data_IF_701787338667
#
_entry.id   IF_701787338667
#
_cell.length_a   1.000
_cell.length_b   1.000
_cell.length_c   1.000
_cell.angle_alpha   90.00
_cell.angle_beta   90.00
_cell.angle_gamma   90.00
#
_symmetry.space_group_name_H-M   'P 1'
#
loop_
_entity.id
_entity.type
_entity.pdbx_description
1 polymer ?
#
# COMPACT_ATOMS: atom_id res chain seq x y z
N UNK A 1 44.44 30.00 -30.05
CA UNK A 1 42.88 30.64 -29.88
C UNK A 1 41.58 29.61 -30.74
N UNK A 2 41.11 28.91 -30.28
CA UNK A 2 39.65 28.64 -30.09
C UNK A 2 39.27 28.37 -31.21
N UNK A 3 38.76 27.13 -31.60
CA UNK A 3 37.67 26.02 -31.11
C UNK A 3 36.50 26.82 -31.83
N UNK A 4 35.90 25.50 -32.59
CA UNK A 4 34.67 24.91 -32.12
C UNK A 4 34.49 23.68 -33.59
N UNK A 5 34.75 22.27 -32.97
CA UNK A 5 34.12 21.36 -33.53
C UNK A 5 33.26 21.06 -32.90
N UNK A 6 31.61 20.87 -33.73
CA UNK A 6 30.72 20.34 -33.52
C UNK A 6 30.28 19.05 -33.45
N UNK A 7 30.35 18.65 -32.19
CA UNK A 7 30.11 17.39 -31.50
C UNK A 7 28.67 17.14 -31.87
N UNK A 8 27.99 16.78 -33.06
CA UNK A 8 26.34 16.48 -33.12
C UNK A 8 26.23 15.21 -31.74
N UNK A 9 25.37 15.63 -30.81
CA UNK A 9 24.99 14.48 -29.77
C UNK A 9 23.22 14.02 -30.09
N UNK A 10 23.68 13.13 -31.53
CA UNK A 10 22.19 12.21 -31.60
C UNK A 10 22.11 11.19 -30.42
N UNK A 11 20.68 10.81 -30.48
CA UNK A 11 20.56 10.18 -29.15
C UNK A 11 21.69 8.72 -29.37
N UNK A 12 22.31 7.78 -28.14
CA UNK A 12 23.05 6.93 -28.60
C UNK A 12 22.24 5.91 -29.10
N UNK A 13 23.14 5.06 -29.98
CA UNK A 13 22.82 3.72 -30.63
C UNK A 13 21.80 2.78 -29.68
N UNK A 14 19.98 2.74 -30.08
CA UNK A 14 19.46 1.59 -29.16
C UNK A 14 20.34 0.11 -29.16
N UNK A 15 21.03 0.16 -28.22
CA UNK A 15 21.91 -1.38 -27.79
C UNK A 15 20.44 -1.73 -27.38
N UNK A 16 19.91 -2.69 -28.82
CA UNK A 16 18.80 -3.63 -27.77
C UNK A 16 19.64 -4.63 -26.74
N UNK A 17 18.67 -3.56 -25.65
CA UNK A 17 19.14 -4.65 -24.20
C UNK A 17 18.01 -5.02 -24.70
N UNK A 18 18.49 -6.67 -24.36
CA UNK A 18 17.73 -7.70 -24.20
C UNK A 18 16.95 -7.29 -23.15
N UNK A 19 15.41 -7.17 -22.78
CA UNK A 19 14.39 -6.92 -22.16
C UNK A 19 14.79 -8.08 -21.43
N UNK A 20 15.91 -7.53 -19.69
CA UNK A 20 15.85 -9.24 -18.76
C UNK A 20 13.93 -9.59 -18.90
N UNK A 21 13.87 -10.75 -18.98
CA UNK A 21 12.68 -11.35 -18.99
C UNK A 21 12.66 -11.37 -16.86
N UNK A 22 11.19 -11.34 -16.90
CA UNK A 22 11.23 -10.98 -15.12
C UNK A 22 11.36 -12.07 -14.16
N UNK A 23 12.04 -11.90 -12.81
CA UNK A 23 12.26 -12.76 -12.35
C UNK A 23 11.57 -13.41 -11.59
N UNK A 24 11.77 -15.26 -11.67
CA UNK A 24 10.51 -15.86 -11.12
C UNK A 24 9.67 -15.39 -9.75
N UNK A 25 10.60 -15.13 -8.63
CA UNK A 25 10.59 -14.34 -7.48
C UNK A 25 9.65 -13.00 -7.92
N UNK A 26 9.67 -11.95 -9.13
CA UNK A 26 8.97 -11.02 -9.65
C UNK A 26 7.38 -11.46 -9.98
N UNK A 27 7.44 -12.74 -10.16
CA UNK A 27 6.62 -13.48 -11.28
C UNK A 27 5.45 -13.86 -9.90
N UNK A 28 5.82 -14.43 -8.97
CA UNK A 28 5.46 -15.26 -7.73
C UNK A 28 4.58 -13.72 -6.78
N UNK A 29 5.39 -12.36 -6.60
CA UNK A 29 5.19 -11.39 -6.53
C UNK A 29 3.90 -10.90 -6.89
N UNK A 30 4.05 -10.97 -8.43
CA UNK A 30 1.95 -10.65 -9.24
C UNK A 30 1.18 -11.27 -8.86
N UNK A 31 1.57 -12.95 -8.74
CA UNK A 31 0.26 -13.65 -8.70
C UNK A 31 -0.13 -13.59 -7.54
N UNK A 32 0.25 -13.05 -6.13
CA UNK A 32 -0.06 -13.10 -5.07
C UNK A 32 -0.73 -11.46 -4.85
N UNK A 33 -0.38 -10.62 -5.52
CA UNK A 33 -0.94 -9.55 -5.79
C UNK A 33 -2.17 -8.80 -6.85
N UNK A 34 -1.80 -10.22 -7.52
CA UNK A 34 -3.61 -10.67 -8.70
C UNK A 34 -4.55 -11.00 -7.79
N UNK A 35 -4.08 -11.93 -6.76
CA UNK A 35 -5.20 -12.96 -6.29
C UNK A 35 -5.84 -12.22 -5.14
N UNK A 36 -4.78 -11.25 -4.43
CA UNK A 36 -5.39 -9.95 -3.62
C UNK A 36 -6.23 -8.99 -4.29
N UNK A 37 -6.25 -8.55 -5.44
CA UNK A 37 -6.95 -7.82 -5.97
C UNK A 37 -8.78 -8.50 -6.52
N UNK A 38 -8.15 -9.67 -6.69
CA UNK A 38 -9.67 -10.32 -7.35
C UNK A 38 -10.52 -11.08 -6.66
N UNK A 39 -9.72 -11.58 -5.34
CA UNK A 39 -10.08 -12.46 -4.30
C UNK A 39 -11.77 -12.44 -4.29
N UNK A 40 -11.65 -10.63 -4.17
CA UNK A 40 -13.38 -10.04 -3.70
C UNK A 40 -14.19 -9.90 -5.00
N UNK A 41 -13.72 -9.76 -6.20
CA UNK A 41 -14.70 -10.00 -7.25
C UNK A 41 -15.44 -11.57 -7.39
N UNK A 42 -14.18 -12.47 -7.14
CA UNK A 42 -14.71 -14.06 -7.56
C UNK A 42 -15.62 -14.14 -6.46
N UNK A 43 -15.56 -13.89 -5.09
CA UNK A 43 -16.37 -14.21 -3.73
C UNK A 43 -17.42 -13.26 -3.83
N UNK A 44 -17.57 -12.53 -5.00
CA UNK A 44 -18.65 -11.33 -4.76
C UNK A 44 -19.65 -12.30 -5.93
N UNK A 45 -19.24 -12.38 -7.10
CA UNK A 45 -20.02 -12.39 -8.28
C UNK A 45 -19.60 -14.36 -8.93
N UNK A 46 -19.21 -14.62 -8.48
CA UNK A 46 -18.29 -16.17 -8.57
C UNK A 46 -19.49 -17.27 -7.75
N UNK A 47 -18.81 -17.25 -6.65
CA UNK A 47 -19.12 -17.97 -5.83
C UNK A 47 -18.60 -17.65 -4.22
N UNK A 48 -19.29 -17.51 -3.02
CA UNK A 48 -19.07 -17.16 -1.89
C UNK A 48 -17.98 -18.56 -1.08
N UNK A 49 -17.92 -19.45 -1.92
CA UNK A 49 -17.29 -21.01 -1.52
C UNK A 49 -16.04 -20.40 -1.94
N UNK A 50 -15.62 -19.96 -2.79
CA UNK A 50 -13.94 -19.32 -3.15
C UNK A 50 -13.09 -18.85 -2.29
N UNK A 51 -13.84 -18.31 -1.18
CA UNK A 51 -13.47 -17.20 0.01
C UNK A 51 -12.12 -18.46 0.93
N UNK A 52 -12.48 -19.80 0.73
CA UNK A 52 -10.86 -20.06 1.70
C UNK A 52 -9.86 -20.70 0.55
N UNK A 53 -10.42 -21.32 -0.25
CA UNK A 53 -9.60 -21.51 -1.43
C UNK A 53 -8.65 -20.56 -2.01
N UNK A 54 -8.90 -19.26 -2.40
CA UNK A 54 -8.51 -18.06 -2.69
C UNK A 54 -7.41 -17.63 -1.85
N UNK A 55 -8.04 -17.82 -0.28
CA UNK A 55 -7.22 -17.10 0.78
C UNK A 55 -6.21 -18.44 0.70
N UNK A 56 -6.08 -19.52 0.79
CA UNK A 56 -5.18 -20.74 0.65
C UNK A 56 -4.39 -20.74 -0.16
N UNK A 57 -4.69 -20.35 -1.84
CA UNK A 57 -4.05 -20.01 -2.74
C UNK A 57 -3.15 -19.28 -2.70
N UNK A 58 -3.31 -17.62 -1.89
CA UNK A 58 -2.64 -16.55 -1.90
C UNK A 58 -1.41 -17.31 -0.84
N UNK A 59 -2.00 -17.72 0.09
CA UNK A 59 -0.68 -17.67 1.28
C UNK A 59 0.00 -18.93 0.93
N UNK A 60 -0.48 -19.79 0.41
CA UNK A 60 0.46 -21.00 -0.37
C UNK A 60 1.51 -20.29 -1.63
N UNK A 61 1.08 -19.23 -2.10
CA UNK A 61 1.70 -18.73 -3.23
C UNK A 61 3.33 -17.33 -2.44
N UNK A 62 2.59 -17.37 -1.38
CA UNK A 62 3.40 -16.35 -0.46
C UNK A 62 4.19 -17.26 0.25
N UNK A 63 4.60 -18.49 0.89
CA UNK A 63 4.68 -19.35 1.80
C UNK A 63 6.30 -19.77 0.12
N UNK A 64 5.62 -20.23 -0.80
CA UNK A 64 6.19 -20.86 -1.96
C UNK A 64 7.59 -19.72 -2.27
N UNK A 65 6.73 -18.34 -2.49
CA UNK A 65 8.18 -17.28 -2.56
C UNK A 65 8.39 -17.06 -1.42
N UNK A 66 8.25 -17.52 -0.43
CA UNK A 66 9.48 -17.38 0.91
C UNK A 66 10.31 -18.22 0.61
N UNK A 67 10.05 -19.80 0.50
CA UNK A 67 10.72 -20.79 0.32
C UNK A 67 11.44 -20.56 -1.00
N UNK A 68 11.28 -19.97 -2.03
CA UNK A 68 11.83 -20.20 -2.97
C UNK A 68 13.55 -19.03 -2.73
N UNK A 69 12.92 -17.80 -1.72
CA UNK A 69 13.84 -16.67 -1.53
C UNK A 69 14.95 -16.88 -0.88
N UNK A 70 14.51 -18.23 0.40
CA UNK A 70 15.88 -18.80 0.97
C UNK A 70 16.45 -20.12 0.59
N UNK A 71 15.78 -20.69 -0.51
CA UNK A 71 16.66 -21.44 -1.42
C UNK A 71 17.44 -21.32 -2.69
N UNK A 72 17.09 -20.33 -3.48
CA UNK A 72 17.43 -20.00 -4.44
C UNK A 72 17.63 -18.66 -4.55
N UNK A 73 17.36 -17.54 -4.23
CA UNK A 73 17.35 -16.18 -3.88
C UNK A 73 18.59 -15.78 -3.07
N UNK A 74 19.17 -16.62 -2.23
CA UNK A 74 20.23 -16.06 -1.42
C UNK A 74 19.88 -15.34 -0.02
N UNK A 75 18.47 -15.26 0.35
CA UNK A 75 17.92 -15.10 1.11
C UNK A 75 18.66 -15.49 2.44
N UNK A 76 19.73 -15.64 3.24
CA UNK A 76 20.23 -16.19 3.59
C UNK A 76 20.20 -15.84 5.33
N UNK A 77 20.58 -16.44 6.43
CA UNK A 77 21.04 -16.23 7.83
C UNK A 77 22.06 -15.60 8.29
N UNK A 78 22.80 -15.26 7.09
CA UNK A 78 24.09 -14.14 6.63
C UNK A 78 23.53 -12.70 6.78
N UNK A 79 22.18 -12.73 6.36
CA UNK A 79 22.20 -11.02 6.00
C UNK A 79 21.35 -10.21 7.71
N UNK A 80 21.61 -9.48 8.23
CA UNK A 80 21.24 -8.51 9.20
C UNK A 80 19.67 -8.63 9.28
N UNK A 81 19.00 -8.57 7.93
CA UNK A 81 17.61 -8.09 7.95
C UNK A 81 17.05 -9.25 8.17
N UNK A 82 17.33 -10.79 7.49
CA UNK A 82 17.25 -12.00 7.96
C UNK A 82 17.40 -12.57 9.25
N UNK A 83 18.46 -12.39 9.80
CA UNK A 83 18.42 -12.55 10.93
C UNK A 83 17.78 -11.83 12.71
N UNK A 84 17.45 -10.51 12.12
CA UNK A 84 16.44 -9.68 12.61
C UNK A 84 15.02 -10.26 12.54
N UNK A 85 14.72 -10.97 11.19
CA UNK A 85 12.93 -11.52 11.45
C UNK A 85 13.50 -12.83 11.55
N UNK A 86 14.13 -13.74 12.13
CA UNK A 86 14.45 -15.01 12.65
C UNK A 86 13.97 -14.56 13.96
N UNK A 87 14.65 -13.93 14.71
CA UNK A 87 14.48 -13.55 16.22
C UNK A 87 12.73 -12.67 16.34
N UNK A 88 12.62 -11.80 15.31
CA UNK A 88 11.19 -11.63 15.24
C UNK A 88 10.16 -13.24 15.40
N UNK A 89 10.54 -13.34 14.51
CA UNK A 89 9.94 -14.77 14.17
C UNK A 89 9.58 -15.87 15.91
N UNK A 90 10.41 -16.39 16.38
CA UNK A 90 11.15 -16.90 17.59
C UNK A 90 10.35 -15.98 18.45
N UNK A 91 10.01 -14.77 18.44
CA UNK A 91 9.86 -14.28 19.83
C UNK A 91 8.29 -14.07 19.69
N UNK A 92 7.45 -13.69 18.06
CA UNK A 92 6.27 -13.69 18.28
C UNK A 92 5.77 -15.31 18.60
N UNK A 93 6.68 -16.46 17.98
CA UNK A 93 6.09 -17.95 18.10
C UNK A 93 6.20 -18.10 19.77
N UNK A 94 7.52 -18.00 20.31
CA UNK A 94 7.39 -18.03 21.99
C UNK A 94 6.63 -17.18 22.87
N UNK A 95 6.00 -15.63 22.28
CA UNK A 95 4.57 -15.21 23.21
C UNK A 95 3.67 -15.54 23.12
N UNK A 96 3.01 -16.16 21.74
CA UNK A 96 2.11 -16.97 21.21
C UNK A 96 1.73 -18.09 22.24
N UNK A 97 2.75 -19.46 21.86
CA UNK A 97 2.58 -19.82 23.22
C UNK A 97 2.43 -19.87 24.99
N UNK A 98 3.34 -18.85 24.94
CA UNK A 98 3.03 -18.29 26.20
C UNK A 98 1.53 -17.75 26.85
N UNK A 99 1.02 -17.42 25.75
CA UNK A 99 -0.71 -16.77 26.18
C UNK A 99 -1.58 -18.09 25.84
N UNK A 100 -1.31 -19.31 25.14
CA UNK A 100 -1.50 -20.12 25.46
C UNK A 100 -2.06 -20.57 25.81
N UNK A 101 -0.31 -21.16 26.89
CA UNK A 101 -0.60 -21.98 28.16
C UNK A 101 -1.31 -20.91 29.36
N UNK A 102 -1.02 -19.91 28.99
CA UNK A 102 -2.08 -18.91 30.22
C UNK A 102 -3.24 -18.76 30.28
N UNK A 103 -3.86 -19.21 28.93
CA UNK A 103 -5.68 -19.64 28.48
C UNK A 103 -5.91 -18.38 28.10
N UNK A 104 -5.16 -17.05 27.83
CA UNK A 104 -5.73 -15.75 27.28
C UNK A 104 -5.76 -16.37 25.44
N UNK A 105 -5.16 -17.26 25.24
CA UNK A 105 -5.64 -17.98 23.80
C UNK A 105 -5.83 -19.18 23.46
N UNK A 106 -6.10 -19.68 21.93
CA UNK A 106 -6.35 -20.97 21.84
C UNK A 106 -5.34 -21.69 20.83
N UNK A 107 -4.45 -22.69 20.21
CA UNK A 107 -3.52 -22.77 19.26
C UNK A 107 -4.17 -22.83 18.25
N UNK A 108 -5.08 -22.50 18.09
CA UNK A 108 -5.98 -22.14 16.55
C UNK A 108 -5.55 -20.83 16.49
N UNK A 109 -6.03 -19.93 17.62
CA UNK A 109 -6.23 -18.41 17.54
C UNK A 109 -4.48 -18.16 17.24
N UNK A 110 -3.81 -18.54 17.56
CA UNK A 110 -2.31 -18.74 17.45
C UNK A 110 -1.51 -18.50 16.14
N UNK A 111 -2.44 -19.70 15.36
CA UNK A 111 -2.46 -20.10 13.77
C UNK A 111 -2.70 -18.84 13.05
N UNK A 112 -3.64 -18.30 13.49
CA UNK A 112 -4.14 -17.44 12.53
C UNK A 112 -2.83 -16.07 13.08
N UNK A 113 -3.07 -15.55 14.05
CA UNK A 113 -1.62 -14.88 14.60
C UNK A 113 -0.79 -14.89 13.87
N UNK A 114 0.08 -16.23 13.81
CA UNK A 114 1.24 -16.24 13.65
C UNK A 114 1.21 -15.84 12.04
N UNK A 115 0.14 -16.13 10.83
CA UNK A 115 -0.27 -15.80 9.41
C UNK A 115 0.17 -14.40 9.48
N UNK A 116 -0.86 -13.48 10.42
CA UNK A 116 -1.12 -12.15 10.32
C UNK A 116 0.35 -11.41 10.64
N UNK A 117 0.71 -11.69 11.57
CA UNK A 117 2.19 -11.17 12.04
C UNK A 117 3.45 -11.64 11.70
N UNK A 118 3.59 -12.76 10.69
CA UNK A 118 4.89 -13.28 10.32
C UNK A 118 4.90 -13.28 8.80
N UNK A 119 3.90 -14.30 8.20
CA UNK A 119 4.01 -14.57 6.88
C UNK A 119 4.01 -13.46 5.36
N UNK A 120 3.31 -12.52 5.46
CA UNK A 120 3.46 -11.29 4.79
C UNK A 120 4.85 -10.29 5.14
N UNK A 121 5.42 -10.17 6.39
CA UNK A 121 6.31 -9.30 7.01
C UNK A 121 7.71 -10.29 6.36
N UNK A 122 7.62 -11.60 6.42
CA UNK A 122 8.83 -12.36 5.34
C UNK A 122 8.47 -12.61 4.12
N UNK A 123 7.87 -12.37 3.64
CA UNK A 123 6.97 -11.97 1.98
C UNK A 123 7.41 -10.69 1.67
N UNK A 124 7.47 -9.91 2.51
CA UNK A 124 7.67 -8.40 2.07
C UNK A 124 9.35 -8.13 2.21
N UNK A 125 9.98 -8.76 3.05
CA UNK A 125 11.28 -8.66 3.11
C UNK A 125 12.00 -9.70 2.18
N UNK A 126 11.62 -10.71 1.80
CA UNK A 126 12.11 -11.18 0.62
C UNK A 126 12.24 -10.33 -0.74
N UNK A 127 10.72 -9.73 -0.99
CA UNK A 127 10.50 -8.62 -1.86
C UNK A 127 11.75 -7.42 -1.72
N UNK A 128 11.82 -7.31 -0.58
CA UNK A 128 12.70 -5.78 -0.70
C UNK A 128 14.45 -6.70 -1.07
N UNK A 129 14.55 -7.82 -0.77
CA UNK A 129 15.63 -8.02 -0.95
C UNK A 129 16.07 -8.93 -2.74
N UNK A 130 14.74 -8.91 -3.10
CA UNK A 130 14.98 -9.89 -4.30
C UNK A 130 14.37 -9.20 -6.01
N UNK A 131 13.28 -8.42 -5.60
CA UNK A 131 12.67 -7.79 -6.59
C UNK A 131 13.86 -6.63 -7.42
N UNK A 132 14.06 -6.91 -8.70
CA UNK A 132 14.84 -6.22 -9.47
C UNK A 132 13.84 -4.82 -10.80
N UNK A 133 14.82 -4.42 -11.14
CA UNK A 133 14.24 -3.25 -12.23
C UNK A 133 13.19 -3.58 -12.87
N UNK A 134 13.12 -5.04 -13.59
CA UNK A 134 12.31 -5.39 -14.02
C UNK A 134 10.90 -5.97 -13.47
N UNK A 135 11.16 -6.60 -12.34
CA UNK A 135 10.21 -6.58 -11.96
C UNK A 135 9.44 -5.38 -11.64
N UNK A 136 10.18 -4.82 -10.70
CA UNK A 136 9.49 -3.01 -10.41
C UNK A 136 8.27 -2.29 -10.86
N UNK A 137 9.08 -2.47 -12.77
CA UNK A 137 8.32 -2.15 -13.88
C UNK A 137 7.40 -2.61 -14.38
N UNK A 138 7.16 -4.18 -14.03
CA UNK A 138 6.25 -4.91 -14.51
C UNK A 138 5.34 -4.73 -13.40
N UNK A 139 5.25 -4.37 -11.79
CA UNK A 139 4.55 -4.56 -10.80
C UNK A 139 3.90 -2.73 -10.99
N UNK A 140 4.45 -1.42 -11.22
CA UNK A 140 4.22 -0.42 -11.62
C UNK A 140 3.24 -0.50 -12.91
N UNK A 141 3.70 -1.19 -13.83
CA UNK A 141 2.94 -1.25 -14.83
C UNK A 141 1.64 -2.01 -15.02
N UNK A 142 1.35 -2.98 -14.14
CA UNK A 142 0.48 -4.22 -13.85
C UNK A 142 -0.71 -2.74 -12.16
N UNK A 143 -0.09 -2.15 -11.83
CA UNK A 143 -1.14 -1.60 -10.71
C UNK A 143 -1.88 -0.52 -11.62
N UNK A 144 -1.11 0.36 -12.75
CA UNK A 144 -1.29 1.26 -13.16
C UNK A 144 -2.43 0.91 -14.22
N UNK A 145 -2.58 -0.36 -14.83
CA UNK A 145 -3.65 -0.87 -15.79
C UNK A 145 -4.84 -1.11 -14.90
N UNK A 146 -4.29 -2.32 -13.44
CA UNK A 146 -5.42 -2.26 -13.24
C UNK A 146 -5.94 -1.04 -12.20
N UNK A 147 -5.77 -0.06 -11.97
CA UNK A 147 -5.98 1.08 -11.80
C UNK A 147 -7.33 1.80 -12.88
N UNK A 148 -6.77 1.55 -13.74
CA UNK A 148 -7.86 2.17 -15.13
C UNK A 148 -8.34 1.14 -15.15
N UNK A 149 -8.33 0.06 -15.71
CA UNK A 149 -9.48 -1.08 -15.79
C UNK A 149 -10.71 -0.56 -14.64
N UNK A 150 -10.06 -0.75 -13.43
CA UNK A 150 -11.25 -0.07 -12.29
C UNK A 150 -11.93 0.73 -12.49
N UNK A 151 -11.43 1.80 -13.41
CA UNK A 151 -12.13 3.09 -13.12
C UNK A 151 -13.69 3.03 -13.40
N UNK A 152 -14.35 2.06 -14.91
CA UNK A 152 -15.40 1.90 -15.52
C UNK A 152 -16.42 1.44 -14.22
N UNK A 153 -15.57 0.27 -13.84
CA UNK A 153 -16.08 -0.62 -12.53
C UNK A 153 -17.00 0.30 -11.65
N UNK A 154 -15.84 0.95 -11.10
CA UNK A 154 -16.48 2.05 -9.50
C UNK A 154 -17.22 3.29 -10.04
N UNK A 155 -17.24 3.53 -11.31
CA UNK A 155 -18.15 4.63 -11.74
C UNK A 155 -19.84 3.78 -11.95
N UNK A 156 -19.50 2.58 -12.10
CA UNK A 156 -20.82 1.60 -12.18
C UNK A 156 -21.71 1.67 -11.38
N UNK A 157 -20.54 1.18 -10.31
CA UNK A 157 -21.03 0.64 -8.71
C UNK A 157 -21.69 1.95 -8.23
N UNK A 158 -20.97 3.17 -8.07
CA UNK A 158 -21.30 4.22 -7.89
C UNK A 158 -22.88 5.05 -8.22
N UNK A 159 -23.35 4.45 -9.36
CA UNK A 159 -25.08 5.08 -10.06
C UNK A 159 -25.45 3.57 -9.80
N UNK A 160 -25.49 2.74 -9.46
CA UNK A 160 -26.42 1.49 -9.12
C UNK A 160 -26.67 1.07 -7.66
N UNK A 161 -28.01 0.66 -7.37
CA UNK A 161 -28.27 0.72 -6.21
C UNK A 161 -27.22 -0.45 -5.33
N UNK A 162 -27.66 -0.16 -4.19
CA UNK A 162 -27.06 -1.03 -3.39
C UNK A 162 -27.15 -2.74 -3.35
N UNK A 163 -28.70 -3.24 -4.08
CA UNK A 163 -29.21 -4.41 -4.16
C UNK A 163 -28.67 -4.88 -5.47
N UNK A 164 -27.99 -3.92 -6.14
CA UNK A 164 -27.48 -4.13 -7.84
C UNK A 164 -26.39 -5.71 -7.84
N UNK A 165 -26.56 -6.23 -8.68
CA UNK A 165 -25.47 -7.46 -8.30
C UNK A 165 -23.74 -7.04 -8.25
N UNK A 166 -23.38 -5.67 -8.93
CA UNK A 166 -21.93 -5.36 -8.71
C UNK A 166 -21.95 -4.98 -7.64
N UNK A 167 -23.01 -4.32 -6.76
CA UNK A 167 -22.77 -3.74 -5.56
C UNK A 167 -22.93 -4.85 -4.29
N UNK A 168 -23.28 -5.77 -4.51
CA UNK A 168 -23.69 -6.88 -3.72
C UNK A 168 -22.25 -7.05 -3.02
N UNK A 169 -22.39 -7.34 -1.59
CA UNK A 169 -21.40 -7.76 -0.57
C UNK A 169 -21.22 -9.40 -0.85
N UNK A 170 -20.12 -9.44 -0.23
CA UNK A 170 -19.50 -11.26 0.24
C UNK A 170 -21.18 -11.85 1.71
N UNK A 171 -21.65 -12.59 1.00
CA UNK A 171 -23.05 -13.75 1.59
C UNK A 171 -24.48 -12.72 1.29
N UNK A 172 -24.01 -11.82 0.65
CA UNK A 172 -25.67 -10.76 -0.59
C UNK A 172 -26.44 -10.16 0.35
N UNK A 173 -25.94 -10.22 1.40
CA UNK A 173 -26.94 -9.07 2.49
C UNK A 173 -26.72 -7.76 1.76
N UNK A 174 -27.41 -7.03 1.75
CA UNK A 174 -27.98 -5.20 0.93
C UNK A 174 -27.52 -4.59 2.29
N UNK A 175 -28.17 -4.67 3.88
CA UNK A 175 -28.03 -4.43 4.85
C UNK A 175 -26.21 -4.36 5.05
N UNK A 176 -25.22 -5.03 4.50
CA UNK A 176 -23.79 -5.01 4.63
C UNK A 176 -23.34 -4.05 3.64
N UNK A 177 -24.27 -3.20 2.72
CA UNK A 177 -23.70 -2.28 1.83
C UNK A 177 -23.28 -1.32 2.36
N UNK A 178 -22.28 -0.74 2.50
CA UNK A 178 -21.57 0.78 3.42
C UNK A 178 -22.01 1.79 2.51
N UNK A 179 -23.02 2.01 2.54
CA UNK A 179 -23.85 3.58 2.55
C UNK A 179 -23.07 4.73 2.27
N UNK A 180 -22.94 6.00 1.58
CA UNK A 180 -22.34 7.36 1.82
C UNK A 180 -23.11 7.91 2.54
N UNK A 181 -24.13 8.48 1.52
CA UNK A 181 -25.36 9.33 2.11
C UNK A 181 -26.20 8.96 0.33
N UNK A 182 -27.86 9.68 1.04
CA UNK A 182 -28.56 9.68 -0.08
C UNK A 182 -28.55 8.49 -0.72
N UNK A 183 -28.63 7.03 -0.65
CA UNK A 183 -28.51 5.85 -1.11
C UNK A 183 -27.29 5.50 -2.42
N UNK A 184 -26.49 6.32 -2.29
CA UNK A 184 -24.93 6.18 -2.71
C UNK A 184 -24.50 5.01 -1.99
N UNK A 185 -23.92 4.27 -2.99
CA UNK A 185 -22.99 3.23 -2.44
C UNK A 185 -21.06 3.60 -2.32
N UNK A 186 -20.84 3.28 -1.32
CA UNK A 186 -19.66 3.04 -1.14
C UNK A 186 -18.64 2.08 -1.90
N UNK A 187 -17.60 2.48 -3.11
CA UNK A 187 -17.38 1.66 -4.11
C UNK A 187 -16.14 0.81 -3.67
N UNK A 188 -16.43 -0.68 -4.32
CA UNK A 188 -15.33 -1.34 -3.83
C UNK A 188 -15.00 -1.87 -4.67
N UNK A 189 -14.99 -1.66 -6.25
CA UNK A 189 -13.96 -2.17 -7.14
C UNK A 189 -14.29 -3.88 -6.80
N UNK A 190 -12.92 -4.13 -7.33
CA UNK A 190 -13.19 -6.05 -6.97
C UNK A 190 -12.78 -6.13 -5.95
N UNK A 191 -12.51 -5.42 -4.73
CA UNK A 191 -12.09 -5.93 -3.25
C UNK A 191 -13.71 -6.15 -2.48
N UNK A 192 -13.19 -7.17 -1.41
CA UNK A 192 -14.68 -7.46 -1.21
C UNK A 192 -15.44 -6.32 -0.14
N UNK A 193 -14.85 -5.29 0.33
CA UNK A 193 -14.47 -4.03 1.52
C UNK A 193 -14.28 -2.97 0.62
N UNK A 194 -14.88 -1.66 0.97
CA UNK A 194 -14.54 -0.73 1.03
C UNK A 194 -12.87 -0.46 1.41
N UNK A 195 -12.61 -1.00 1.99
CA UNK A 195 -11.42 -0.83 2.79
C UNK A 195 -10.13 -1.26 2.02
N UNK A 196 -10.72 -2.55 1.36
CA UNK A 196 -8.81 -3.23 0.22
C UNK A 196 -8.69 -1.95 -0.91
N UNK A 197 -10.59 -1.46 -1.47
CA UNK A 197 -10.08 -0.63 -2.24
C UNK A 197 -9.35 0.52 -2.35
N UNK A 198 -9.86 1.17 -0.95
CA UNK A 198 -9.44 2.99 -0.78
C UNK A 198 -7.52 2.40 -0.68
N UNK A 199 -6.80 1.55 0.17
CA UNK A 199 -5.33 0.74 0.24
C UNK A 199 -5.17 0.65 -1.00
N UNK A 200 -5.31 0.10 -2.10
CA UNK A 200 -5.37 -0.22 -3.52
C UNK A 200 -5.16 1.05 -3.71
N UNK A 201 -6.39 2.17 -3.73
CA UNK A 201 -5.64 3.49 -4.21
C UNK A 201 -4.89 4.07 -3.97
N UNK A 202 -4.40 4.24 -2.92
CA UNK A 202 -3.59 4.54 -1.32
C UNK A 202 -1.91 4.62 -2.51
N UNK A 203 -1.79 2.95 -2.72
CA UNK A 203 -0.36 2.35 -3.23
C UNK A 203 -0.65 2.83 -4.37
N UNK A 204 -1.15 2.69 -5.48
CA UNK A 204 -1.28 3.59 -7.02
C UNK A 204 -1.60 4.49 -6.81
N UNK A 205 -1.13 5.28 -6.30
CA UNK A 205 -1.59 6.92 -6.11
C UNK A 205 0.33 7.53 -6.24
N UNK A 206 1.04 6.64 -5.19
CA UNK A 206 2.74 7.20 -5.42
C UNK A 206 3.20 6.68 -6.70
N UNK A 207 2.80 5.57 -7.27
CA UNK A 207 3.22 4.93 -8.72
C UNK A 207 2.58 5.29 -9.67
N UNK A 208 1.16 6.28 -9.73
CA UNK A 208 0.77 7.09 -10.95
C UNK A 208 1.32 8.66 -11.02
N UNK A 209 1.51 9.01 -9.92
CA UNK A 209 2.46 10.18 -9.95
C UNK A 209 3.54 10.34 -10.21
N UNK A 210 4.49 8.72 -9.79
CA UNK A 210 5.20 8.96 -10.81
C UNK A 210 5.28 8.54 -12.34
N UNK A 211 4.52 7.77 -12.55
CA UNK A 211 4.72 7.76 -14.12
C UNK A 211 4.13 9.04 -14.70
N UNK A 212 3.60 9.65 -14.42
CA UNK A 212 2.69 10.72 -14.89
C UNK A 212 3.95 11.64 -15.45
N UNK A 213 4.74 12.11 -14.15
CA UNK A 213 5.85 13.36 -14.05
C UNK A 213 6.93 12.65 -14.75
N UNK A 214 6.94 11.14 -15.06
CA UNK A 214 8.04 10.58 -14.99
C UNK A 214 8.44 10.54 -16.81
N UNK A 215 7.45 10.57 -17.53
CA UNK A 215 8.03 10.18 -18.84
C UNK A 215 7.95 11.31 -20.04
N UNK A 216 8.07 11.05 -20.55
CA UNK A 216 7.82 12.28 -22.27
C UNK A 216 7.81 12.01 -23.96
N UNK A 217 7.14 12.86 -24.78
CA UNK A 217 6.47 12.27 -25.92
C UNK A 217 4.50 12.42 -25.75
N UNK A 218 4.57 12.18 -27.16
CA UNK A 218 3.02 12.35 -27.42
C UNK A 218 2.22 11.17 -26.96
N UNK A 219 2.72 9.72 -27.10
CA UNK A 219 2.02 9.01 -26.47
C UNK A 219 1.92 8.58 -25.01
N UNK A 220 3.09 9.27 -24.33
CA UNK A 220 3.04 9.22 -22.71
C UNK A 220 2.43 10.09 -22.48
N UNK A 221 2.01 11.53 -22.95
CA UNK A 221 1.35 12.56 -22.35
C UNK A 221 -0.20 12.08 -22.34
N UNK A 222 -0.38 11.22 -23.34
CA UNK A 222 -2.21 10.34 -23.89
C UNK A 222 -2.26 9.37 -22.19
N UNK A 223 -1.19 8.85 -22.46
CA UNK A 223 -1.62 7.77 -21.46
C UNK A 223 -1.42 8.21 -19.56
N UNK A 224 -0.24 9.55 -19.45
CA UNK A 224 -0.20 9.61 -18.29
C UNK A 224 -1.61 10.99 -17.95
N UNK A 225 -2.38 11.51 -19.09
CA UNK A 225 -3.97 12.07 -18.78
C UNK A 225 -4.53 10.81 -18.44
N UNK A 226 -4.63 10.04 -19.04
CA UNK A 226 -5.80 8.50 -18.77
C UNK A 226 -5.26 8.35 -17.56
N UNK A 227 -4.27 7.91 -17.10
CA UNK A 227 -3.41 7.26 -15.63
C UNK A 227 -4.52 8.61 -14.42
N UNK A 228 -4.24 9.74 -14.70
CA UNK A 228 -4.42 11.47 -14.31
C UNK A 228 -5.65 11.01 -14.03
N UNK A 229 -6.68 10.73 -15.05
CA UNK A 229 -8.09 11.04 -14.67
C UNK A 229 -8.74 9.79 -13.89
N UNK A 230 -8.04 8.68 -13.91
CA UNK A 230 -8.18 7.47 -13.83
C UNK A 230 -8.12 7.43 -12.29
N UNK A 231 -6.96 7.88 -11.53
CA UNK A 231 -6.76 8.60 -10.47
C UNK A 231 -7.50 9.40 -9.65
N UNK A 232 -8.05 10.30 -10.53
CA UNK A 232 -9.18 11.62 -9.87
C UNK A 232 -10.37 11.10 -9.92
N UNK A 233 -11.07 10.38 -10.98
CA UNK A 233 -12.29 9.65 -10.51
C UNK A 233 -12.65 8.92 -9.83
N UNK A 234 -11.58 7.58 -9.57
CA UNK A 234 -11.20 6.60 -8.79
C UNK A 234 -11.52 7.39 -7.16
N UNK A 235 -10.52 8.08 -7.12
CA UNK A 235 -11.00 8.87 -5.80
C UNK A 235 -12.18 9.59 -5.57
N UNK A 236 -12.63 10.62 -6.45
CA UNK A 236 -14.24 11.12 -6.40
C UNK A 236 -14.94 9.60 -5.67
N UNK A 237 -14.76 8.91 -6.67
CA UNK A 237 -16.14 8.01 -6.74
C UNK A 237 -16.38 7.06 -5.41
N UNK A 238 -14.66 7.01 -4.63
CA UNK A 238 -14.34 5.99 -3.65
C UNK A 238 -15.30 6.37 -2.19
N UNK A 239 -15.75 7.56 -2.40
CA UNK A 239 -16.44 8.20 -1.00
C UNK A 239 -15.98 7.90 0.24
N UNK A 240 -14.35 8.18 0.19
CA UNK A 240 -13.53 7.72 1.32
C UNK A 240 -12.43 8.86 1.73
N UNK A 241 -13.22 9.39 2.91
CA UNK A 241 -12.30 10.92 3.35
C UNK A 241 -10.81 10.83 3.49
N UNK A 242 -10.33 9.80 3.92
CA UNK A 242 -8.97 9.24 3.93
C UNK A 242 -8.19 9.65 2.35
N UNK A 243 -8.85 9.03 1.29
CA UNK A 243 -8.53 8.66 -0.19
C UNK A 243 -8.56 10.27 -0.50
N UNK A 244 -9.50 11.13 -0.49
CA UNK A 244 -9.86 12.67 -0.72
C UNK A 244 -8.54 13.48 0.38
N UNK A 245 -8.29 13.14 1.01
CA UNK A 245 -7.53 14.12 1.88
C UNK A 245 -6.05 13.63 1.38
N UNK A 246 -5.82 12.01 1.33
CA UNK A 246 -4.46 11.84 0.63
C UNK A 246 -3.45 11.90 -0.64
N UNK A 247 -4.63 12.17 -1.90
CA UNK A 247 -4.49 12.48 -2.91
C UNK A 247 -3.58 14.32 -3.01
N UNK A 248 -4.66 15.14 -2.81
CA UNK A 248 -3.39 15.86 -2.78
C UNK A 248 -2.50 16.11 -2.46
N UNK A 249 -2.70 15.54 -0.75
CA UNK A 249 -1.38 16.06 0.13
C UNK A 249 -0.23 15.22 -0.45
N UNK A 250 -0.53 14.05 -1.30
CA UNK A 250 0.60 13.40 -1.82
C UNK A 250 1.00 13.90 -3.47
N UNK A 251 0.00 14.69 -4.00
CA UNK A 251 0.37 15.76 -5.05
C UNK A 251 1.23 16.78 -4.51
N UNK A 252 0.88 17.64 -3.73
CA UNK A 252 1.93 18.65 -3.45
C UNK A 252 2.88 17.89 -2.50
N UNK A 253 3.12 16.91 -1.90
CA UNK A 253 4.20 16.68 -1.76
C UNK A 253 5.72 16.03 -2.50
N UNK A 254 4.73 15.38 -3.51
CA UNK A 254 5.64 15.21 -5.02
C UNK A 254 6.14 16.53 -5.53
N UNK A 255 4.87 17.27 -5.31
CA UNK A 255 5.29 19.05 -5.81
C UNK A 255 6.40 19.53 -5.21
N UNK A 256 6.73 19.38 -3.99
CA UNK A 256 7.95 19.99 -3.47
C UNK A 256 8.91 19.44 -3.22
N UNK A 257 8.58 18.44 -3.45
CA UNK A 257 10.06 17.23 -3.46
C UNK A 257 10.64 17.12 -4.91
N UNK A 258 10.35 17.29 -5.93
CA UNK A 258 10.82 18.43 -7.41
C UNK A 258 10.98 19.03 -7.24
N UNK A 259 10.47 20.26 -6.60
CA UNK A 259 11.00 21.02 -7.11
C UNK A 259 12.37 21.73 -6.29
N UNK A 260 12.70 21.12 -5.19
CA UNK A 260 13.58 20.96 -4.39
C UNK A 260 14.55 19.72 -4.61
N UNK A 261 14.30 18.81 -5.31
CA UNK A 261 15.46 17.84 -5.38
C UNK A 261 15.51 17.52 -7.42
N UNK A 262 14.56 18.08 -7.74
CA UNK A 262 13.92 17.44 -9.46
C UNK A 262 15.01 18.69 -10.01
N UNK A 263 15.29 17.77 -11.69
CA UNK A 263 15.92 18.78 -12.26
C UNK A 263 14.51 19.41 -12.92
N UNK A 264 15.84 20.73 -13.37
CA UNK A 264 14.72 21.96 -13.98
C UNK A 264 13.48 21.55 -15.08
N UNK A 265 13.62 20.41 -15.79
CA UNK A 265 12.47 19.73 -16.77
C UNK A 265 11.51 19.18 -16.09
N UNK A 266 12.16 18.67 -14.79
CA UNK A 266 11.00 17.71 -13.92
C UNK A 266 10.22 19.01 -13.44
N UNK A 267 10.55 19.75 -12.80
CA UNK A 267 10.20 21.09 -11.90
C UNK A 267 8.92 21.88 -13.04
N UNK A 268 9.33 22.03 -14.49
CA UNK A 268 7.99 22.31 -15.36
C UNK A 268 6.82 21.44 -15.51
N UNK A 269 7.17 19.92 -15.42
CA UNK A 269 6.47 19.17 -15.54
C UNK A 269 5.66 19.04 -14.31
N UNK A 270 5.93 19.17 -13.47
CA UNK A 270 5.16 18.96 -11.94
C UNK A 270 4.01 20.47 -11.97
N UNK A 271 4.29 21.64 -12.56
CA UNK A 271 3.51 23.03 -12.74
C UNK A 271 2.24 22.27 -13.72
N UNK A 272 2.75 21.89 -15.07
CA UNK A 272 1.73 21.31 -15.67
C UNK A 272 0.69 20.11 -15.17
N UNK A 273 1.26 19.45 -14.92
CA UNK A 273 0.45 18.38 -14.38
C UNK A 273 -0.18 18.82 -12.83
N UNK A 274 -0.02 19.06 -12.36
CA UNK A 274 -0.25 20.33 -10.99
C UNK A 274 -1.58 20.78 -11.64
N UNK A 275 -1.21 21.61 -12.47
CA UNK A 275 -2.98 22.38 -12.88
C UNK A 275 -3.57 21.61 -13.95
N UNK A 276 -3.50 20.25 -14.85
CA UNK A 276 -3.95 19.21 -15.20
C UNK A 276 -4.44 18.88 -14.53
N UNK A 277 -4.30 18.50 -12.87
CA UNK A 277 -5.42 17.60 -12.04
C UNK A 277 -6.31 18.41 -11.72
N UNK A 278 -5.80 19.87 -10.76
CA UNK A 278 -7.10 20.88 -10.57
C UNK A 278 -7.76 20.98 -11.54
N UNK A 279 -7.66 21.30 -12.86
CA UNK A 279 -8.62 21.32 -14.01
C UNK A 279 -9.14 20.24 -14.45
N UNK A 280 -8.90 18.58 -14.29
CA UNK A 280 -9.55 17.04 -14.26
C UNK A 280 -10.72 17.36 -12.67
N UNK A 281 -9.86 17.53 -11.66
CA UNK A 281 -10.63 17.56 -10.59
C UNK A 281 -11.52 18.64 -10.51
N UNK A 282 -11.88 19.77 -10.78
CA UNK A 282 -12.61 20.65 -11.24
C UNK A 282 -13.87 20.02 -11.82
N UNK A 283 -13.43 19.40 -12.85
CA UNK A 283 -14.50 19.07 -13.88
C UNK A 283 -14.70 17.60 -13.26
N UNK A 284 -14.17 16.88 -12.30
CA UNK A 284 -14.44 15.62 -11.86
C UNK A 284 -15.83 16.17 -10.82
N UNK A 285 -15.48 17.29 -9.94
CA UNK A 285 -16.11 17.69 -8.68
C UNK A 285 -17.61 18.05 -9.50
N UNK A 286 -17.50 18.38 -10.53
CA UNK A 286 -19.11 19.05 -11.02
C UNK A 286 -19.43 17.87 -11.81
N UNK A 287 -19.09 16.68 -12.27
CA UNK A 287 -20.07 15.11 -12.92
C UNK A 287 -19.97 14.65 -11.54
N UNK A 288 -19.44 14.48 -10.39
CA UNK A 288 -19.80 13.84 -9.38
C UNK A 288 -19.85 14.58 -8.15
N UNK A 289 -21.05 15.73 -8.74
CA UNK A 289 -21.64 16.50 -7.11
C UNK A 289 -22.19 15.85 -6.00
N UNK A 290 -22.83 14.87 -6.34
CA UNK A 290 -23.30 13.73 -5.51
C UNK A 290 -22.57 13.53 -4.45
N UNK A 291 -22.01 12.79 -4.85
CA UNK A 291 -20.54 11.94 -4.04
C UNK A 291 -19.74 12.70 -3.22
N UNK A 292 -19.36 14.17 -4.01
CA UNK A 292 -18.32 15.55 -3.14
C UNK A 292 -18.88 15.55 -1.82
N UNK A 293 -20.63 16.04 -2.36
CA UNK A 293 -21.42 16.36 -1.36
C UNK A 293 -21.39 15.33 -0.12
N UNK A 294 -21.78 13.86 -0.50
CA UNK A 294 -22.02 13.05 0.41
C UNK A 294 -20.51 13.17 1.49
N UNK A 295 -19.41 13.41 0.88
CA UNK A 295 -17.67 13.22 1.16
C UNK A 295 -18.03 14.12 2.17
N UNK A 296 -18.52 15.27 2.10
CA UNK A 296 -18.96 16.82 2.16
C UNK A 296 -19.38 16.78 3.93
N UNK A 297 -20.60 15.85 3.68
CA UNK A 297 -21.46 15.80 4.68
C UNK A 297 -20.68 15.09 5.67
N UNK A 298 -20.36 13.59 5.61
CA UNK A 298 -19.54 12.71 6.40
C UNK A 298 -18.49 13.49 7.09
N UNK A 299 -17.81 14.22 6.68
CA UNK A 299 -16.80 15.45 7.15
C UNK A 299 -17.37 16.42 8.06
N UNK A 300 -18.56 16.95 7.92
CA UNK A 300 -19.01 17.59 8.99
C UNK A 300 -19.44 17.09 9.96
N UNK A 301 -20.63 16.07 9.76
CA UNK A 301 -20.78 15.18 11.12
C UNK A 301 -20.08 14.90 11.65
N UNK A 302 -18.93 14.38 11.25
CA UNK A 302 -17.89 13.93 12.53
C UNK A 302 -16.91 15.18 13.38
N UNK A 303 -16.79 16.10 12.26
CA UNK A 303 -15.77 17.49 12.96
C UNK A 303 -16.99 17.26 14.49
N UNK A 304 -18.25 17.74 14.40
CA UNK A 304 -18.86 18.08 15.48
C UNK A 304 -18.83 17.14 16.53
N UNK A 305 -18.35 15.36 16.50
CA UNK A 305 -18.32 14.97 17.37
C UNK A 305 -16.54 14.36 17.76
N UNK A 306 -15.78 14.87 16.94
CA UNK A 306 -14.55 14.53 17.06
C UNK A 306 -13.93 15.44 16.57
N UNK A 307 -12.18 15.56 17.95
CA UNK A 307 -11.87 16.97 17.48
C UNK A 307 -10.69 15.92 16.19
N UNK A 308 -10.40 16.96 15.33
CA UNK A 308 -9.21 16.56 14.31
C UNK A 308 -7.68 16.27 14.91
N UNK A 309 -7.44 16.22 15.81
CA UNK A 309 -6.03 16.32 16.76
C UNK A 309 -6.38 15.21 17.67
N UNK A 310 -7.45 14.88 18.31
CA UNK A 310 -7.72 13.40 19.46
C UNK A 310 -7.79 12.46 17.88
N UNK A 311 -8.18 12.52 16.77
CA UNK A 311 -8.63 11.59 16.02
C UNK A 311 -7.50 11.39 15.24
N UNK A 312 -6.22 12.07 15.25
CA UNK A 312 -5.03 11.60 14.35
C UNK A 312 -4.13 11.47 15.63
N UNK A 313 -4.26 11.76 16.92
CA UNK A 313 -3.45 10.74 17.76
C UNK A 313 -3.78 9.42 17.83
N UNK A 314 -5.14 9.15 17.75
CA UNK A 314 -6.26 7.98 18.10
C UNK A 314 -5.63 6.82 16.55
N UNK A 315 -5.39 7.73 15.64
CA UNK A 315 -5.35 6.48 13.99
C UNK A 315 -3.67 6.47 14.36
N UNK A 316 -2.60 7.19 14.71
CA UNK A 316 -1.57 6.33 14.48
C UNK A 316 -1.28 5.98 16.15
N UNK A 317 -1.49 6.67 17.11
CA UNK A 317 -1.09 5.76 18.63
C UNK A 317 -2.18 4.90 18.84
N UNK A 318 -3.41 4.80 18.34
CA UNK A 318 -4.26 4.16 19.68
C UNK A 318 -5.31 4.68 20.40
N UNK A 319 -6.10 4.02 20.75
CA UNK A 319 -7.48 4.34 21.25
C UNK A 319 -6.68 4.50 22.93
N UNK A 320 -7.13 5.22 23.80
CA UNK A 320 -6.78 6.23 25.10
C UNK A 320 -6.72 4.10 25.73
N UNK A 321 -8.41 3.74 25.60
CA UNK A 321 -8.68 2.96 26.42
C UNK A 321 -7.80 1.23 26.22
N UNK A 322 -7.38 1.70 25.22
CA UNK A 322 -6.25 0.15 24.70
C UNK A 322 -4.99 0.15 25.52
N UNK A 323 -5.15 1.30 25.82
CA UNK A 323 -3.63 1.39 27.22
C UNK A 323 -3.41 1.38 28.28
N UNK A 324 -5.55 1.32 28.99
CA UNK A 324 -5.46 1.37 30.18
C UNK A 324 -6.22 -0.73 30.39
N UNK A 325 -6.54 -1.26 29.20
CA UNK A 325 -7.43 -2.26 29.29
C UNK A 325 -6.69 -3.42 28.91
N UNK A 326 -5.28 -3.10 28.81
CA UNK A 326 -4.11 -4.21 28.17
C UNK A 326 -4.20 -4.86 29.46
N UNK A 327 -3.67 -6.22 29.21
CA UNK A 327 -2.81 -7.05 30.36
C UNK A 327 -1.32 -7.28 29.74
N UNK A 328 -0.04 -7.33 29.97
CA UNK A 328 1.40 -7.65 30.50
C UNK A 328 1.56 -8.50 29.03
N UNK A 329 0.69 -9.71 29.44
CA UNK A 329 0.75 -10.58 27.84
C UNK A 329 -0.12 -10.14 26.68
N UNK A 330 -1.22 -9.41 26.53
CA UNK A 330 -2.49 -9.46 26.02
C UNK A 330 -3.29 -10.28 25.85
N UNK A 331 -4.20 -10.06 25.09
CA UNK A 331 -5.75 -10.78 24.72
C UNK A 331 -5.37 -12.11 23.93
N UNK A 332 -3.85 -12.72 23.64
CA UNK A 332 -4.10 -13.63 22.82
C UNK A 332 -3.25 -12.81 21.24
N UNK A 333 -2.10 -13.83 20.55
CA UNK A 333 -2.44 -13.22 19.00
C UNK A 333 -2.75 -13.63 18.31
N UNK A 334 -3.42 -13.04 17.12
CA UNK A 334 -4.62 -13.07 16.41
C UNK A 334 -5.98 -13.09 16.63
N UNK A 335 -6.10 -12.83 18.13
CA UNK A 335 -7.33 -12.19 18.41
C UNK A 335 -8.06 -10.97 17.73
N UNK A 336 -7.68 -10.31 17.38
CA UNK A 336 -8.16 -8.98 16.61
C UNK A 336 -8.28 -9.29 15.31
N UNK A 337 -7.75 -10.33 14.79
CA UNK A 337 -8.50 -10.73 13.43
C UNK A 337 -9.58 -11.12 13.39
N UNK A 338 -10.44 -10.26 11.86
CA UNK A 338 -11.93 -10.57 11.67
C UNK A 338 -11.97 -12.52 11.03
N UNK A 339 -10.86 -13.03 10.84
CA UNK A 339 -10.82 -14.40 10.91
C UNK A 339 -10.59 -15.51 12.30
N UNK A 340 -10.63 -14.65 13.34
CA UNK A 340 -10.61 -14.93 14.88
C UNK A 340 -12.07 -14.60 15.75
N UNK A 341 -12.53 -14.00 15.17
CA UNK A 341 -13.80 -13.41 15.75
C UNK A 341 -15.03 -14.40 15.21
N UNK A 342 -14.95 -14.87 13.66
CA UNK A 342 -15.73 -16.18 13.28
C UNK A 342 -15.45 -17.08 13.81
N UNK A 343 -14.43 -17.87 13.92
CA UNK A 343 -13.77 -19.09 14.88
C UNK A 343 -14.23 -18.56 16.10
N UNK A 344 -14.16 -18.13 17.02
CA UNK A 344 -14.77 -17.83 18.34
C UNK A 344 -15.91 -17.75 18.62
N UNK A 345 -16.78 -16.75 17.67
CA UNK A 345 -18.45 -16.34 18.04
C UNK A 345 -19.02 -16.77 17.14
N UNK A 346 -18.69 -17.26 15.69
CA UNK A 346 -19.33 -17.72 14.37
C UNK A 346 -19.53 -16.57 13.88
N UNK A 347 -19.42 -15.14 14.18
CA UNK A 347 -19.99 -13.62 13.51
C UNK A 347 -18.49 -13.34 13.45
N UNK A 348 -18.47 -12.38 12.23
CA UNK A 348 -16.83 -11.35 12.44
C UNK A 348 -17.53 -10.24 13.04
N UNK A 349 -17.10 -10.17 13.97
CA UNK A 349 -17.15 -9.00 15.07
C UNK A 349 -15.56 -8.01 15.85
N UNK A 350 -16.07 -7.09 15.59
CA UNK A 350 -14.76 -6.67 16.68
C UNK A 350 -14.20 -6.92 18.01
N UNK A 351 -13.63 -7.16 18.28
CA UNK A 351 -13.43 -7.78 19.51
C UNK A 351 -12.46 -6.67 19.99
N UNK A 352 -11.47 -6.32 19.58
CA UNK A 352 -10.12 -5.69 19.85
C UNK A 352 -10.71 -4.15 19.13
N UNK A 353 -9.40 -3.12 19.70
CA UNK A 353 -9.40 -1.89 19.33
C UNK A 353 -9.69 -1.95 17.74
N UNK A 354 -10.08 -0.89 16.84
CA UNK A 354 -10.29 -0.45 15.31
C UNK A 354 -8.67 -0.31 15.00
N UNK A 355 -7.70 0.86 15.68
CA UNK A 355 -6.58 1.38 15.38
C UNK A 355 -5.90 -0.20 15.34
N UNK A 356 -4.60 0.09 14.69
CA UNK A 356 -3.94 -0.90 14.27
C UNK A 356 -2.56 -0.78 15.55
N UNK A 357 -2.75 0.65 15.92
CA UNK A 357 -1.57 0.23 16.93
C UNK A 357 -2.33 -0.12 18.19
N UNK A 358 -3.41 0.31 18.76
CA UNK A 358 -4.40 0.09 19.80
C UNK A 358 -4.36 -1.75 19.78
N UNK A 359 -5.14 -2.62 18.79
CA UNK A 359 -4.66 -3.58 18.37
C UNK A 359 -3.88 -4.29 18.59
N UNK A 360 -2.45 -4.01 17.91
CA UNK A 360 -1.33 -4.40 18.45
C UNK A 360 -1.06 -4.29 19.82
N UNK A 361 -1.84 -3.27 20.44
CA UNK A 361 -1.15 -3.32 21.73
C UNK A 361 -1.82 -4.36 22.68
N UNK A 362 -3.40 -4.46 22.46
CA UNK A 362 -4.05 -5.76 23.13
C UNK A 362 -3.67 -6.81 22.40
N UNK A 363 -3.76 -7.13 21.24
CA UNK A 363 -3.20 -8.53 21.28
C UNK A 363 -2.22 -8.95 21.94
N UNK A 364 -1.16 -8.12 21.85
CA UNK A 364 0.28 -8.68 22.35
C UNK A 364 0.81 -8.12 23.31
N UNK A 365 0.00 -7.20 24.11
CA UNK A 365 0.79 -6.56 25.21
C UNK A 365 1.66 -6.21 25.37
N UNK A 366 3.41 -6.23 26.10
CA UNK A 366 4.22 -5.77 25.61
C UNK A 366 4.84 -6.09 24.04
N UNK A 367 4.63 -7.26 23.85
CA UNK A 367 5.58 -7.44 22.38
C UNK A 367 4.85 -6.74 21.35
N UNK A 368 3.27 -6.16 21.14
CA UNK A 368 2.71 -5.12 21.02
C UNK A 368 3.36 -3.52 20.90
N UNK A 369 4.00 -3.19 21.99
CA UNK A 369 4.75 -2.10 22.43
C UNK A 369 6.27 -2.05 21.20
N UNK A 370 6.31 -3.30 21.50
CA UNK A 370 7.74 -3.59 20.78
C UNK A 370 7.79 -3.72 19.11
N UNK A 371 6.76 -3.91 18.67
CA UNK A 371 6.03 -4.20 17.18
C UNK A 371 5.83 -3.20 16.83
N UNK A 372 4.83 -2.19 17.47
CA UNK A 372 4.78 -0.77 17.19
C UNK A 372 6.05 0.17 17.05
N UNK A 373 6.98 -0.27 18.26
CA UNK A 373 8.27 1.02 18.18
C UNK A 373 8.91 0.01 16.90
N UNK A 374 9.00 -1.27 16.58
CA UNK A 374 9.96 -1.70 15.30
C UNK A 374 9.15 -0.51 14.28
N UNK A 375 8.00 -0.53 14.11
CA UNK A 375 7.03 -0.14 12.74
C UNK A 375 7.88 1.35 12.70
N UNK A 376 7.49 2.21 13.53
CA UNK A 376 8.32 3.24 14.04
C UNK A 376 9.60 3.49 13.01
N UNK A 377 10.24 2.36 13.65
CA UNK A 377 11.60 2.51 13.24
C UNK A 377 12.00 2.47 11.90
N UNK A 378 11.32 1.45 11.63
CA UNK A 378 11.19 1.34 10.03
C UNK A 378 11.15 2.39 8.97
N UNK A 379 9.80 2.90 9.40
CA UNK A 379 9.74 4.07 8.78
C UNK A 379 10.39 5.07 8.89
N UNK A 380 10.72 5.62 10.13
CA UNK A 380 12.21 6.92 9.98
C UNK A 380 13.45 6.25 9.11
N UNK A 381 13.58 5.35 9.31
CA UNK A 381 15.06 4.73 8.42
C UNK A 381 14.82 4.36 6.81
N UNK A 382 13.76 4.47 6.78
CA UNK A 382 12.98 4.26 5.31
C UNK A 382 12.92 6.18 5.22
N UNK A 383 12.28 6.42 5.34
CA UNK A 383 11.85 7.80 5.10
C UNK A 383 13.90 8.62 4.67
N UNK A 384 14.55 8.51 6.11
CA UNK A 384 15.90 8.88 6.35
C UNK A 384 16.84 8.08 5.02
N UNK A 385 16.57 7.09 4.25
CA UNK A 385 16.78 6.71 3.35
C UNK A 385 16.52 6.83 2.10
N UNK A 386 15.39 7.13 2.01
CA UNK A 386 14.41 8.23 1.13
C UNK A 386 14.67 8.96 0.52
N UNK A 387 15.35 9.67 1.63
CA UNK A 387 15.61 11.50 1.53
C UNK A 387 17.22 11.27 0.79
N UNK A 388 17.84 10.65 1.72
CA UNK A 388 19.21 10.33 0.96
C UNK A 388 19.24 10.11 -0.49
N UNK A 389 18.25 9.14 -0.94
CA UNK A 389 18.44 8.54 -2.46
C UNK A 389 18.04 9.86 -3.46
N UNK A 390 17.13 10.94 -2.84
CA UNK A 390 16.72 12.11 -3.29
C UNK A 390 17.42 13.17 -3.57
N UNK A 391 18.00 13.43 -2.17
CA UNK A 391 19.61 14.27 -2.57
C UNK A 391 20.26 13.76 -3.64
N UNK A 392 20.55 12.51 -3.76
CA UNK A 392 21.82 12.49 -4.90
C UNK A 392 21.30 11.79 -6.21
N UNK A 393 20.06 11.33 -6.49
CA UNK A 393 19.47 11.36 -7.45
C UNK A 393 18.98 12.27 -8.29
N UNK A 394 18.05 12.93 -8.20
CA UNK A 394 16.78 13.68 -8.28
C UNK A 394 15.76 13.29 -8.17
N UNK A 395 15.64 11.97 -7.94
CA UNK A 395 13.81 10.97 -8.00
C UNK A 395 13.06 11.22 -6.90
N UNK A 396 12.23 11.34 -6.78
CA UNK A 396 11.44 11.74 -5.60
C UNK A 396 10.08 10.37 -5.42
N UNK A 397 10.77 9.35 -6.23
CA UNK A 397 9.44 7.91 -6.26
C UNK A 397 9.76 7.38 -4.66
N UNK A 398 11.03 7.01 -4.09
CA UNK A 398 11.02 6.48 -2.80
C UNK A 398 10.50 7.11 -1.96
N UNK A 399 10.58 8.49 -1.93
CA UNK A 399 9.71 9.34 -1.15
C UNK A 399 8.43 9.36 -1.10
N UNK A 400 7.94 9.26 -2.17
CA UNK A 400 6.29 9.08 -2.16
C UNK A 400 5.80 7.62 -1.97
N UNK A 401 6.55 6.80 -2.20
CA UNK A 401 6.08 5.14 -1.25
C UNK A 401 6.02 5.34 0.03
N UNK A 402 7.43 5.71 0.54
CA UNK A 402 7.45 6.20 2.29
C UNK A 402 6.51 6.90 2.61
N UNK A 403 6.06 7.62 2.24
CA UNK A 403 4.82 9.03 2.47
C UNK A 403 3.72 8.07 2.91
N UNK A 404 3.37 7.37 1.81
CA UNK A 404 1.93 6.28 2.09
C UNK A 404 2.64 5.04 2.41
N UNK A 405 3.77 4.73 2.39
CA UNK A 405 4.59 3.20 3.70
C UNK A 405 4.42 3.63 5.25
N UNK A 406 4.55 5.30 5.41
CA UNK A 406 3.79 5.26 6.81
C UNK A 406 3.09 5.16 7.17
N UNK A 407 2.25 5.88 6.77
CA UNK A 407 0.69 5.81 6.64
C UNK A 407 0.13 4.23 6.74
N UNK A 408 0.52 3.28 6.07
CA UNK A 408 0.38 1.91 5.93
C UNK A 408 0.95 1.23 7.25
N UNK A 409 2.21 1.43 7.66
CA UNK A 409 2.78 0.36 8.74
C UNK A 409 2.15 1.12 10.16
N UNK A 410 1.41 2.44 9.82
CA UNK A 410 0.97 3.04 11.39
C UNK A 410 -0.47 3.29 11.55
N UNK A 411 -1.06 3.48 10.33
CA UNK A 411 -3.00 3.32 10.55
C UNK A 411 -3.72 2.20 9.70
N UNK A 412 -3.06 1.46 8.99
CA UNK A 412 -3.76 0.83 8.59
C UNK A 412 -4.15 -0.31 9.19
N UNK A 413 -5.06 -0.96 9.48
CA UNK A 413 -5.11 -2.37 10.33
C UNK A 413 -4.66 -3.97 9.14
N UNK A 414 -3.32 -3.65 9.22
CA UNK A 414 -2.30 -4.86 9.03
C UNK A 414 -2.23 -5.87 9.88
N UNK A 415 -2.77 -6.34 11.30
CA UNK A 415 -3.17 -7.46 11.72
C UNK A 415 -4.51 -7.44 11.91
N UNK A 416 -5.30 -6.82 11.77
CA UNK A 416 -6.56 -7.23 11.94
C UNK A 416 -7.69 -7.68 11.21
N UNK A 417 -6.73 -7.18 9.46
CA UNK A 417 -8.38 -7.10 8.29
C UNK A 417 -6.93 -7.97 6.76
N UNK A 418 -7.65 -9.37 6.93
CA UNK A 418 -7.12 -9.86 5.53
C UNK A 418 -6.52 -8.94 4.35
N UNK A 419 -7.17 -8.33 3.54
CA UNK A 419 -6.77 -7.69 2.42
C UNK A 419 -5.58 -6.60 2.39
N UNK A 420 -5.85 -5.78 3.55
CA UNK A 420 -4.78 -5.08 3.88
C UNK A 420 -3.51 -5.93 4.59
N UNK A 421 -3.84 -6.72 5.59
CA UNK A 421 -2.52 -7.49 5.91
C UNK A 421 -1.46 -7.44 4.57
N UNK A 422 -1.82 -8.29 3.59
CA UNK A 422 -1.23 -8.72 2.08
C UNK A 422 -0.69 -6.92 1.87
N UNK A 423 -2.06 -7.06 1.17
CA UNK A 423 -1.43 -5.29 0.58
C UNK A 423 -0.57 -4.39 1.50
N UNK A 424 -0.36 -3.88 2.37
CA UNK A 424 0.28 -3.77 2.83
C UNK A 424 1.74 -4.16 2.86
N UNK A 425 2.16 -5.46 3.64
CA UNK A 425 3.65 -5.87 3.54
C UNK A 425 3.90 -6.13 1.80
N UNK A 426 3.12 -6.51 1.07
CA UNK A 426 3.69 -6.28 -0.52
C UNK A 426 3.87 -4.90 -0.95
N UNK A 427 3.47 -3.84 -0.22
CA UNK A 427 3.72 -2.54 -0.60
C UNK A 427 5.03 -1.95 0.11
N UNK A 428 5.11 -2.46 1.32
CA UNK A 428 6.34 -1.69 2.07
C UNK A 428 7.54 -2.75 1.49
N UNK A 429 7.44 -4.40 1.43
CA UNK A 429 7.96 -5.21 0.35
C UNK A 429 8.78 -4.20 -0.89
N UNK A 430 7.82 -3.84 -1.56
CA UNK A 430 7.97 -3.09 -3.08
C UNK A 430 8.81 -1.36 -2.63
N UNK A 431 8.37 -0.87 -1.33
CA UNK A 431 9.21 0.31 -1.34
C UNK A 431 10.43 -0.16 -0.65
N UNK A 432 10.92 -0.85 0.05
CA UNK A 432 12.18 -0.73 0.20
C UNK A 432 12.73 -2.12 -0.77
N UNK A 433 12.23 -2.55 -1.77
CA UNK A 433 13.24 -2.92 -2.89
C UNK A 433 13.43 -1.29 -3.72
N UNK A 434 12.58 -0.73 -4.17
CA UNK A 434 13.01 0.07 -5.04
C UNK A 434 13.60 1.41 -4.60
N UNK A 435 13.85 1.81 -3.32
CA UNK A 435 14.77 2.37 -1.89
C UNK A 435 15.97 1.70 -2.26
N UNK A 436 16.23 0.49 -2.23
CA UNK A 436 17.20 -0.35 -2.51
C UNK A 436 17.96 0.01 -3.93
N UNK A 437 17.14 -0.40 -4.86
CA UNK A 437 17.67 -0.41 -6.43
C UNK A 437 17.93 1.42 -6.89
N UNK A 438 17.54 2.38 -6.46
CA UNK A 438 17.71 3.63 -6.57
C UNK A 438 18.66 4.05 -5.59
N UNK A 439 18.99 3.80 -4.59
CA UNK A 439 20.54 3.72 -4.04
C UNK A 439 21.64 3.35 -4.57
N UNK A 440 21.34 2.01 -5.38
CA UNK A 440 22.41 1.22 -5.96
C UNK A 440 22.80 1.91 -7.26
N UNK A 441 21.47 2.57 -8.13
CA UNK A 441 21.77 4.05 -9.18
C UNK A 441 22.67 4.96 -9.04
N UNK A 442 22.23 5.66 -7.89
CA UNK A 442 23.08 6.36 -7.43
C UNK A 442 24.45 6.80 -6.74
N UNK A 443 24.73 5.19 -6.55
CA UNK A 443 26.32 4.96 -6.23
C UNK A 443 27.17 4.66 -7.71
N UNK A 444 26.31 4.08 -8.58
CA UNK A 444 26.97 3.97 -10.16
C UNK A 444 27.53 5.55 -10.87
N UNK A 445 26.72 6.53 -10.10
CA UNK A 445 26.86 7.75 -10.48
C UNK A 445 28.16 8.89 -9.72
N UNK A 446 29.05 8.09 -9.57
CA UNK A 446 29.93 9.05 -8.91
C UNK A 446 30.49 10.29 -9.97
N UNK A 447 30.38 11.35 -9.65
CA UNK A 447 30.79 13.05 -9.57
C UNK A 447 31.72 13.08 -11.38
N UNK A 448 30.73 13.05 -12.50
CA UNK A 448 31.29 13.63 -13.92
C UNK A 448 31.64 15.30 -13.77
N UNK A 449 31.42 16.10 -12.33
CA UNK A 449 31.33 16.85 -12.58
C UNK A 449 32.63 17.52 -11.89
N UNK A 450 33.80 16.31 -11.34
CA UNK A 450 35.20 17.05 -10.65
C UNK A 450 36.30 16.88 -11.79
N UNK A 451 35.72 16.44 -13.03
CA UNK A 451 37.38 16.54 -14.23
C UNK A 451 36.75 17.28 -15.18
N UNK A 452 36.33 18.46 -14.89
CA UNK A 452 36.86 20.28 -15.39
C UNK A 452 36.95 21.11 -14.63
N UNK A 453 37.63 21.04 -13.96
CA UNK A 453 38.13 22.39 -12.44
C UNK A 453 39.40 22.26 -12.35
N UNK A 454 40.45 22.21 -13.23
CA UNK A 454 42.45 23.30 -13.45
C UNK A 454 43.25 21.68 -13.37
#
# INVERSE_FOLDING_TARGET
>A
MLSQSAIHLGPPARTRSRRRARTTFGTVFLLVFLVAIFEGAARKWVAGSLSLPLVLLRDLLALYGIYYAMRYGGVTPARPAVRLLLLWTGLVFAWGLVQAIAGDGTLAIMLVGLRFWLLYVWFGVAAALLLEPEDVAAICKTTLVLMVMMVPLVVLQHYLPPGSFLNRQVDGDEDKVFMMVNDIVRTTGTFSFTLGYTTFLAIATPIALQYVIGGGGKRHWLYALVVLGSLLISALVSGSRATVLLMPALFVAAALCMLAFGRAALKRRVLVWAGMAVLVGAVGMTVFSDSVQGTIQRFHEAAEYEDFGDRMETIFLGESEAYVKQSLLGAGIGRGSNLASYLERGEITFMLSETETGRSIEEAGLLGYVFVALKFLVCMAGLWRAFGVARRTGRCFAILLWLVGTLCLMSWSLIGQLTTNVLGFLFIGFTMAVTRLERLEGRKRPDRRRGHAR
#
